data_IF_138322891994
#
_entry.id   IF_138322891994
#
_cell.length_a   1.000
_cell.length_b   1.000
_cell.length_c   1.000
_cell.angle_alpha   90.00
_cell.angle_beta   90.00
_cell.angle_gamma   90.00
#
_symmetry.space_group_name_H-M   'P 1'
#
loop_
_entity.id
_entity.type
_entity.pdbx_description
1 polymer ?
#
# COMPACT_ATOMS: atom_id res chain seq x y z
N UNK A 1 -27.00 -18.40 -17.70
CA UNK A 1 -26.06 -17.48 -18.24
C UNK A 1 -26.46 -16.50 -17.41
N UNK A 2 -26.78 -16.73 -16.33
CA UNK A 2 -27.62 -15.27 -14.70
C UNK A 2 -25.81 -15.16 -14.24
N UNK A 3 -24.96 -16.30 -14.28
CA UNK A 3 -23.87 -16.37 -13.12
C UNK A 3 -22.79 -15.67 -14.33
N UNK A 4 -22.72 -15.11 -14.97
CA UNK A 4 -21.87 -14.47 -16.27
C UNK A 4 -21.69 -12.93 -16.46
N UNK A 5 -23.62 -12.31 -15.94
CA UNK A 5 -24.05 -11.20 -15.26
C UNK A 5 -23.55 -10.75 -14.59
N UNK A 6 -23.92 -12.06 -13.39
CA UNK A 6 -23.24 -11.63 -11.62
C UNK A 6 -21.77 -11.46 -11.86
N UNK A 7 -21.11 -12.20 -12.23
CA UNK A 7 -19.20 -11.88 -12.95
C UNK A 7 -19.02 -10.64 -13.32
N UNK A 8 -19.85 -10.26 -13.78
CA UNK A 8 -19.81 -9.02 -14.92
C UNK A 8 -20.48 -7.55 -14.37
N UNK A 9 -21.44 -7.86 -13.49
CA UNK A 9 -22.73 -6.74 -13.26
C UNK A 9 -22.70 -6.34 -11.57
N UNK A 10 -22.30 -7.47 -11.02
CA UNK A 10 -22.84 -7.59 -9.44
C UNK A 10 -21.35 -7.35 -8.67
N UNK A 11 -21.26 -6.34 -7.58
CA UNK A 11 -20.75 -6.41 -6.63
C UNK A 11 -20.04 -8.02 -5.80
N UNK A 12 -20.03 -8.97 -6.40
CA UNK A 12 -19.53 -10.25 -5.92
C UNK A 12 -17.73 -10.19 -6.22
N UNK A 13 -17.07 -10.83 -5.10
CA UNK A 13 -16.15 -10.94 -4.69
C UNK A 13 -15.52 -11.75 -5.69
N UNK A 14 -16.13 -12.52 -7.24
CA UNK A 14 -15.34 -12.85 -8.08
C UNK A 14 -15.00 -11.89 -9.06
N UNK A 15 -16.35 -10.78 -8.82
CA UNK A 15 -15.91 -9.49 -9.95
C UNK A 15 -15.14 -8.54 -9.63
N UNK A 16 -14.58 -7.97 -8.25
CA UNK A 16 -13.71 -7.42 -7.53
C UNK A 16 -12.28 -8.00 -7.86
N UNK A 17 -11.95 -9.48 -7.93
CA UNK A 17 -10.95 -10.17 -8.18
C UNK A 17 -11.04 -10.36 -10.02
N UNK A 18 -11.65 -9.91 -10.93
CA UNK A 18 -11.75 -10.04 -12.25
C UNK A 18 -11.19 -8.46 -12.13
N UNK A 19 -11.69 -7.58 -11.47
CA UNK A 19 -11.27 -6.44 -12.27
C UNK A 19 -10.05 -5.69 -11.71
N UNK A 20 -9.45 -6.36 -10.33
CA UNK A 20 -8.03 -6.08 -10.23
C UNK A 20 -7.05 -7.12 -11.19
N UNK A 21 -7.70 -8.24 -11.83
CA UNK A 21 -7.06 -9.32 -12.62
C UNK A 21 -6.56 -8.40 -13.98
N UNK A 22 -7.61 -7.49 -14.31
CA UNK A 22 -7.67 -6.67 -15.71
C UNK A 22 -6.83 -6.00 -15.08
N UNK A 23 -6.99 -5.01 -14.41
CA UNK A 23 -6.04 -3.87 -14.29
C UNK A 23 -4.93 -4.07 -13.86
N UNK A 24 -4.14 -5.15 -12.99
CA UNK A 24 -3.17 -5.81 -13.34
C UNK A 24 -2.41 -5.86 -14.64
N UNK A 25 -2.56 -6.93 -15.36
CA UNK A 25 -2.55 -7.07 -16.64
C UNK A 25 -2.57 -6.38 -17.55
N UNK A 26 -3.16 -5.14 -17.19
CA UNK A 26 -3.39 -4.19 -18.32
C UNK A 26 -2.43 -2.98 -17.88
N UNK A 27 -2.02 -3.08 -16.80
CA UNK A 27 -0.74 -2.21 -16.13
C UNK A 27 0.50 -2.94 -16.42
N UNK A 28 0.78 -3.74 -16.52
CA UNK A 28 2.01 -5.18 -16.51
C UNK A 28 1.57 -4.57 -18.44
N UNK A 29 0.89 -4.51 -19.05
CA UNK A 29 1.12 -5.07 -20.31
C UNK A 29 1.50 -3.17 -20.84
N UNK A 30 1.00 -2.29 -20.47
CA UNK A 30 1.38 -1.00 -20.27
C UNK A 30 2.83 -0.49 -20.16
N UNK A 31 3.33 -1.24 -18.90
CA UNK A 31 4.52 -1.08 -18.09
C UNK A 31 5.88 -1.65 -19.09
N UNK A 32 5.73 -2.62 -19.88
CA UNK A 32 6.70 -2.74 -21.12
C UNK A 32 6.72 -2.15 -22.30
N UNK A 33 5.96 -0.90 -22.32
CA UNK A 33 5.92 -0.20 -23.29
C UNK A 33 6.89 0.59 -23.04
N UNK A 34 8.27 0.45 -23.78
CA UNK A 34 9.23 1.87 -23.49
C UNK A 34 8.83 3.12 -24.34
N UNK A 35 8.88 4.10 -23.82
CA UNK A 35 8.81 5.45 -24.26
C UNK A 35 10.38 6.50 -24.09
N UNK A 36 11.03 6.81 -25.69
CA UNK A 36 12.04 7.40 -25.47
C UNK A 36 13.53 6.27 -24.68
N UNK A 37 13.16 4.82 -24.61
CA UNK A 37 14.15 4.54 -23.85
C UNK A 37 14.09 3.95 -22.79
N UNK A 38 13.32 4.39 -21.95
CA UNK A 38 12.92 5.15 -20.45
C UNK A 38 11.45 4.09 -20.60
N UNK A 39 11.44 2.73 -19.40
CA UNK A 39 10.14 2.44 -19.07
C UNK A 39 9.67 2.49 -17.39
N UNK A 40 9.08 2.42 -17.02
CA UNK A 40 8.24 2.98 -15.71
C UNK A 40 7.73 1.56 -15.21
N UNK A 41 7.96 0.57 -16.00
CA UNK A 41 7.65 -1.20 -15.65
C UNK A 41 6.76 -1.36 -14.44
N UNK A 42 6.72 -1.81 -13.51
CA UNK A 42 5.52 -2.25 -12.70
C UNK A 42 4.97 -0.82 -12.67
N UNK A 43 5.10 0.46 -12.44
CA UNK A 43 4.86 1.93 -11.86
C UNK A 43 3.70 2.28 -12.43
N UNK A 44 2.81 1.50 -14.11
CA UNK A 44 2.19 1.47 -14.79
C UNK A 44 1.01 0.80 -14.03
N UNK A 45 0.91 -0.53 -13.14
CA UNK A 45 0.11 -0.53 -12.43
C UNK A 45 -0.63 0.56 -11.74
N UNK A 46 0.26 0.94 -11.07
CA UNK A 46 -0.77 1.74 -10.01
C UNK A 46 -1.53 3.02 -10.84
N UNK A 47 -0.69 3.89 -12.22
CA UNK A 47 -1.60 4.83 -12.44
C UNK A 47 -2.79 4.03 -13.34
N UNK A 48 -2.77 2.88 -13.56
CA UNK A 48 -3.90 2.20 -14.55
C UNK A 48 -4.77 1.74 -13.30
N UNK A 49 -4.74 1.57 -12.28
CA UNK A 49 -5.11 1.48 -10.86
C UNK A 49 -6.00 2.72 -10.51
N UNK A 50 -5.07 3.37 -10.45
CA UNK A 50 -5.86 5.37 -10.30
C UNK A 50 -6.52 5.62 -11.23
N UNK A 51 -6.50 5.36 -12.76
CA UNK A 51 -7.41 5.79 -13.76
C UNK A 51 -8.73 4.39 -13.64
N UNK A 52 -8.54 3.81 -13.37
CA UNK A 52 -9.43 2.90 -13.45
C UNK A 52 -10.24 3.19 -12.04
N UNK A 53 -9.93 3.32 -10.76
CA UNK A 53 -10.74 3.72 -9.50
C UNK A 53 -11.69 5.04 -9.90
N UNK A 54 -11.17 6.22 -10.52
CA UNK A 54 -11.55 7.80 -11.04
C UNK A 54 -12.30 6.67 -12.42
N UNK A 55 -12.84 5.97 -13.16
CA UNK A 55 -13.52 5.62 -13.89
C UNK A 55 -14.92 5.05 -13.50
N UNK A 56 -14.91 5.07 -11.70
CA UNK A 56 -15.72 4.44 -11.17
C UNK A 56 -15.84 2.57 -11.11
N UNK A 57 -14.57 1.92 -11.20
CA UNK A 57 -15.17 0.50 -11.44
C UNK A 57 -14.81 0.40 -9.92
N UNK A 58 -15.80 0.03 -8.79
CA UNK A 58 -15.90 -0.21 -7.85
C UNK A 58 -15.23 -1.63 -7.24
N UNK A 59 -14.36 -1.39 -6.28
CA UNK A 59 -14.04 -3.05 -5.49
C UNK A 59 -15.14 -2.83 -4.02
N UNK A 60 -15.72 -3.83 -3.93
CA UNK A 60 -16.16 -4.37 -2.13
C UNK A 60 -14.98 -4.40 -1.43
N UNK A 61 -15.17 -3.32 -0.47
CA UNK A 61 -14.01 -3.01 0.46
C UNK A 61 -13.25 -3.92 1.03
N UNK A 62 -13.89 -4.97 1.86
CA UNK A 62 -13.67 -6.11 2.37
C UNK A 62 -12.75 -7.09 1.41
N UNK A 63 -12.78 -7.18 0.22
CA UNK A 63 -12.05 -7.82 -1.04
C UNK A 63 -11.17 -6.69 -1.11
N UNK A 64 -10.59 -5.28 -1.15
CA UNK A 64 -9.57 -4.74 -1.22
C UNK A 64 -8.72 -4.98 0.09
N UNK A 65 -9.68 -4.75 1.16
CA UNK A 65 -8.51 -5.11 2.13
C UNK A 65 -8.12 -6.22 2.24
N UNK A 66 -8.35 -7.36 2.62
CA UNK A 66 -7.73 -8.33 2.20
C UNK A 66 -6.99 -8.72 1.27
N UNK A 67 -7.29 -8.52 0.18
CA UNK A 67 -6.09 -8.26 -1.18
C UNK A 67 -4.89 -7.40 -0.79
N UNK A 68 -4.90 -6.35 0.17
CA UNK A 68 -4.08 -5.25 0.84
C UNK A 68 -3.03 -6.32 1.73
N UNK A 69 -3.72 -6.40 2.57
CA UNK A 69 -2.99 -7.49 3.92
C UNK A 69 -2.51 -8.53 3.45
N UNK A 70 -3.29 -9.21 2.62
CA UNK A 70 -2.18 -10.64 1.78
C UNK A 70 -1.31 -10.20 1.30
N UNK A 71 -1.26 -9.39 0.10
CA UNK A 71 0.00 -8.66 -0.71
C UNK A 71 0.97 -8.18 0.16
N UNK A 72 0.46 -7.36 1.56
CA UNK A 72 1.60 -7.23 2.23
C UNK A 72 2.24 -7.99 2.87
N UNK A 73 1.74 -9.27 2.97
CA UNK A 73 2.49 -10.44 3.98
C UNK A 73 2.95 -11.14 2.80
N UNK A 74 2.78 -11.12 2.17
CA UNK A 74 3.28 -12.22 0.75
C UNK A 74 4.58 -11.13 0.14
N UNK A 75 4.67 -9.73 0.41
CA UNK A 75 5.76 -8.72 -0.01
C UNK A 75 6.48 -8.64 1.41
N UNK A 76 6.06 -8.82 2.91
CA UNK A 76 7.61 -8.66 3.61
C UNK A 76 7.59 -10.23 3.80
N UNK A 77 6.60 -11.52 3.69
CA UNK A 77 7.52 -12.92 3.69
C UNK A 77 8.65 -12.93 2.68
N UNK A 78 8.69 -11.97 1.25
CA UNK A 78 9.64 -12.50 0.07
C UNK A 78 10.62 -11.81 0.52
N UNK A 79 10.53 -10.36 1.38
CA UNK A 79 11.57 -9.75 1.58
C UNK A 79 12.37 -10.22 2.43
N UNK A 80 11.96 -11.02 4.02
CA UNK A 80 12.20 -11.58 5.18
C UNK A 80 13.60 -12.78 4.15
N UNK A 81 12.85 -13.92 3.34
CA UNK A 81 13.46 -14.82 2.58
C UNK A 81 14.54 -14.29 2.03
N UNK A 82 14.57 -13.05 1.21
CA UNK A 82 15.69 -12.56 0.50
C UNK A 82 16.65 -12.21 1.04
N UNK A 83 16.15 -11.40 2.19
CA UNK A 83 17.58 -10.62 2.68
C UNK A 83 18.15 -11.51 4.07
N UNK A 84 17.29 -12.49 4.39
CA UNK A 84 17.32 -13.32 5.59
C UNK A 84 18.77 -14.02 5.57
N UNK A 85 19.25 -14.44 4.48
CA UNK A 85 20.53 -15.14 4.31
C UNK A 85 21.93 -13.98 4.89
N UNK A 86 22.13 -13.16 3.90
CA UNK A 86 22.64 -11.80 4.26
C UNK A 86 22.23 -11.09 5.63
N UNK A 87 21.20 -11.30 6.57
CA UNK A 87 21.25 -10.41 7.62
C UNK A 87 22.54 -10.21 8.69
N UNK A 88 22.84 -11.88 8.97
CA UNK A 88 24.27 -11.32 10.00
C UNK A 88 25.40 -11.10 9.58
N UNK A 89 25.73 -11.49 8.07
CA UNK A 89 26.86 -10.67 7.53
C UNK A 89 26.99 -9.33 7.57
N UNK A 90 25.61 -8.62 7.10
CA UNK A 90 25.30 -7.25 7.33
C UNK A 90 25.64 -6.73 8.52
N UNK A 91 24.68 -7.35 9.61
CA UNK A 91 25.10 -7.11 10.73
C UNK A 91 26.92 -7.18 11.67
N UNK A 92 27.62 -7.97 11.16
CA UNK A 92 28.87 -7.62 11.53
C UNK A 92 29.46 -6.73 10.50
N UNK A 93 29.12 -6.36 9.77
CA UNK A 93 29.75 -4.99 9.09
C UNK A 93 29.18 -3.88 8.69
N UNK A 94 28.92 -3.46 9.72
CA UNK A 94 28.10 -1.76 10.45
C UNK A 94 26.62 -1.99 10.44
N UNK A 95 26.14 -3.12 10.38
CA UNK A 95 25.00 -3.15 10.27
C UNK A 95 24.26 -2.56 11.83
N UNK A 96 24.79 -2.47 12.92
CA UNK A 96 24.46 -1.27 14.05
C UNK A 96 24.61 -0.08 14.06
N UNK A 97 25.43 0.52 13.34
CA UNK A 97 25.51 1.68 12.81
C UNK A 97 24.14 2.13 12.05
N UNK A 98 24.02 1.27 10.48
CA UNK A 98 22.54 1.27 9.92
C UNK A 98 21.49 1.04 9.95
N UNK A 99 21.70 0.05 11.75
CA UNK A 99 20.04 -0.11 12.30
C UNK A 99 19.67 1.36 12.97
N UNK A 100 20.71 1.85 13.85
CA UNK A 100 20.64 3.33 14.21
C UNK A 100 20.30 4.60 13.40
N UNK A 101 20.81 4.26 12.44
CA UNK A 101 20.78 5.62 11.48
C UNK A 101 19.36 5.43 10.61
N UNK A 102 18.47 3.81 10.66
CA UNK A 102 16.87 3.66 10.46
C UNK A 102 16.64 4.13 11.18
N UNK A 103 16.63 3.94 12.89
CA UNK A 103 15.67 4.25 13.88
C UNK A 103 15.93 5.69 14.08
N UNK A 104 16.78 6.20 13.73
CA UNK A 104 16.65 7.88 13.58
C UNK A 104 15.67 8.60 12.31
N UNK A 105 15.69 7.70 11.14
CA UNK A 105 15.25 8.30 10.27
C UNK A 105 13.32 8.09 9.99
N UNK A 106 13.09 7.16 11.29
CA UNK A 106 11.71 6.46 11.65
C UNK A 106 11.07 7.57 12.46
N UNK A 107 11.97 8.03 13.73
CA UNK A 107 11.66 8.69 14.49
C UNK A 107 11.35 9.95 13.74
N UNK A 108 12.60 10.66 13.22
CA UNK A 108 12.35 12.00 12.83
C UNK A 108 11.21 12.22 11.40
N UNK A 109 10.64 11.38 10.57
CA UNK A 109 9.24 10.81 10.01
C UNK A 109 8.58 11.16 11.01
N UNK A 110 8.41 10.40 11.79
CA UNK A 110 7.52 10.56 12.99
C UNK A 110 6.75 12.30 13.34
N UNK A 111 8.20 12.39 14.42
CA UNK A 111 8.20 13.83 14.61
C UNK A 111 7.62 14.80 13.57
N UNK A 112 8.18 14.62 12.24
CA UNK A 112 8.03 15.88 11.29
C UNK A 112 6.30 15.58 10.78
N UNK A 113 5.68 14.60 11.09
CA UNK A 113 4.14 14.13 10.97
C UNK A 113 3.94 14.76 11.96
N UNK A 114 3.83 14.67 12.95
CA UNK A 114 3.16 15.41 14.07
C UNK A 114 3.72 16.97 14.20
N UNK A 115 4.65 17.29 13.70
CA UNK A 115 5.03 18.99 14.29
C UNK A 115 3.92 19.63 12.80
N UNK A 116 3.54 18.64 11.63
CA UNK A 116 3.06 19.24 10.47
C UNK A 116 1.81 19.22 11.53
N UNK A 117 1.11 18.02 11.57
CA UNK A 117 -0.20 17.72 12.58
C UNK A 117 -0.75 19.44 13.43
N UNK A 118 0.56 19.70 14.17
CA UNK A 118 0.17 20.99 15.15
C UNK A 118 0.21 21.93 14.41
N UNK A 119 0.68 22.08 13.51
CA UNK A 119 0.94 22.90 12.61
C UNK A 119 -0.14 23.80 11.53
N UNK A 120 -0.42 22.65 10.85
CA UNK A 120 -1.42 22.81 10.16
C UNK A 120 -2.76 22.74 10.26
N UNK A 121 -2.80 21.70 11.18
CA UNK A 121 -4.16 20.73 11.88
C UNK A 121 -4.80 19.70 10.51
N UNK A 122 -3.43 19.18 10.07
CA UNK A 122 -4.22 18.51 9.14
C UNK A 122 -4.32 16.97 10.12
N UNK A 123 -5.40 16.34 9.71
CA UNK A 123 -5.95 15.05 10.61
C UNK A 123 -4.58 13.99 10.40
N UNK A 124 -4.75 13.26 11.58
CA UNK A 124 -3.24 12.53 11.32
C UNK A 124 -3.32 11.20 10.53
N UNK A 125 -4.45 10.86 10.35
CA UNK A 125 -4.50 9.78 8.75
C UNK A 125 -3.91 10.20 7.26
N UNK A 126 -4.23 11.41 7.09
CA UNK A 126 -3.94 11.82 5.92
C UNK A 126 -2.59 11.99 6.08
N UNK A 127 -1.71 12.77 6.89
CA UNK A 127 -0.44 12.89 7.18
C UNK A 127 0.22 11.65 7.42
N UNK A 128 -0.42 10.59 8.28
CA UNK A 128 0.32 8.98 7.93
C UNK A 128 0.39 8.89 6.57
N UNK A 129 -0.54 8.64 5.95
CA UNK A 129 -0.44 8.30 4.68
C UNK A 129 0.63 9.16 3.91
N UNK A 130 0.91 10.80 3.77
CA UNK A 130 1.71 11.48 3.11
C UNK A 130 3.55 11.08 3.72
N UNK A 131 3.33 10.66 4.72
CA UNK A 131 4.77 10.01 5.55
C UNK A 131 5.35 8.97 4.78
N UNK A 132 3.86 8.26 4.52
CA UNK A 132 4.44 6.87 3.80
C UNK A 132 4.67 6.85 2.83
N UNK A 133 4.27 7.35 2.06
CA UNK A 133 4.65 8.22 0.25
C UNK A 133 5.81 8.95 0.13
N UNK A 134 5.84 9.81 1.36
CA UNK A 134 7.82 10.22 1.20
C UNK A 134 8.61 9.73 1.50
N UNK A 135 8.28 8.63 2.27
CA UNK A 135 9.64 7.76 2.72
C UNK A 135 9.51 6.42 1.84
N UNK A 136 8.97 6.26 0.71
CA UNK A 136 8.37 5.27 -0.18
C UNK A 136 7.91 4.05 0.82
N UNK A 137 7.40 3.79 1.87
CA UNK A 137 7.24 3.21 3.39
C UNK A 137 5.56 2.66 3.04
N UNK A 138 5.71 1.59 1.62
CA UNK A 138 4.42 0.72 1.25
C UNK A 138 3.89 0.10 2.81
N UNK A 139 4.78 -1.04 3.21
CA UNK A 139 3.95 -1.72 4.51
C UNK A 139 3.98 -0.98 5.84
N UNK A 140 4.49 0.43 5.74
CA UNK A 140 4.18 1.70 6.47
C UNK A 140 2.97 2.22 6.28
N UNK A 141 2.32 2.26 5.21
CA UNK A 141 0.93 2.61 5.03
C UNK A 141 0.23 1.61 5.40
N UNK A 142 0.00 0.46 5.14
CA UNK A 142 -0.63 -0.81 5.62
C UNK A 142 -0.93 -0.82 6.79
N UNK A 143 0.14 -0.80 8.02
CA UNK A 143 0.37 -0.68 9.23
C UNK A 143 -0.61 0.78 9.83
N UNK A 144 -0.52 1.46 9.21
CA UNK A 144 -0.96 2.87 9.80
C UNK A 144 -2.73 3.01 9.12
N UNK A 145 -3.11 1.99 8.24
CA UNK A 145 -4.65 1.96 8.18
C UNK A 145 -4.95 0.50 9.40
N UNK A 146 -4.43 -0.35 9.29
CA UNK A 146 -4.81 -1.30 10.46
C UNK A 146 -4.44 -0.84 12.02
N UNK A 147 -3.64 0.06 12.01
CA UNK A 147 -3.74 0.92 13.51
C UNK A 147 -5.34 2.11 13.43
N UNK A 148 -5.58 2.50 12.19
CA UNK A 148 -6.14 3.14 12.33
C UNK A 148 -8.01 2.66 12.52
N UNK A 149 -7.98 1.19 11.62
CA UNK A 149 -9.08 0.24 11.56
C UNK A 149 -9.10 -0.02 13.38
N UNK A 150 -8.06 -0.41 13.82
CA UNK A 150 -8.30 -0.86 15.59
C UNK A 150 -8.62 0.19 16.20
N UNK A 151 -8.33 1.48 16.43
CA UNK A 151 -9.07 2.49 17.19
C UNK A 151 -10.57 2.76 16.37
N UNK A 152 -10.95 2.88 15.63
CA UNK A 152 -12.31 2.96 15.15
C UNK A 152 -13.25 2.11 15.33
N UNK A 153 -12.90 0.71 15.63
CA UNK A 153 -13.56 -0.43 16.56
C UNK A 153 -13.34 -0.15 18.00
N UNK A 154 -12.28 0.37 18.59
CA UNK A 154 -12.58 0.55 19.90
C UNK A 154 -13.43 1.78 20.35
N UNK A 155 -13.41 2.85 19.31
CA UNK A 155 -13.93 4.19 19.48
C UNK A 155 -15.73 3.57 19.37
N UNK A 156 -16.81 2.70 18.90
CA UNK A 156 -18.05 2.33 18.71
C UNK A 156 -18.03 2.63 17.43
N UNK A 157 -17.49 2.51 16.34
CA UNK A 157 -17.57 2.52 15.10
C UNK A 157 -17.48 3.72 14.08
N UNK A 158 -17.30 4.84 14.73
CA UNK A 158 -17.29 5.95 14.06
C UNK A 158 -16.30 5.73 12.91
N UNK A 159 -16.82 5.68 12.06
CA UNK A 159 -15.96 6.16 10.43
C UNK A 159 -14.69 6.22 10.74
N UNK A 160 -13.56 5.21 10.39
CA UNK A 160 -12.25 4.92 9.64
C UNK A 160 -11.98 5.90 8.88
N UNK A 161 -11.26 7.48 9.11
CA UNK A 161 -11.10 8.53 8.40
C UNK A 161 -10.02 8.07 7.53
N UNK A 162 -10.84 7.69 6.17
CA UNK A 162 -10.02 7.07 5.05
C UNK A 162 -8.46 8.10 4.90
N UNK A 163 -7.49 7.19 4.24
CA UNK A 163 -6.35 8.21 3.96
C UNK A 163 -6.18 7.80 2.28
#
# INVERSE_FOLDING_TARGET
MEWFRELLWNESTAHTILIYSIIIAAGLSLGKIKIWGVSLGIVFVLFTGILMGHLGFSARHEVTEFIRDFGLILFVFSIGLQVGPGFFSSFRKGGLTLNMLAVVFVLLGGLTTLALHFLTGTSVPMLTGIMSGAVTNTPGLGAAQNALAQIADEAGGTAVPEI
#
